data_IF_474879371553
#
_entry.id   IF_474879371553
#
_cell.length_a   1.000
_cell.length_b   1.000
_cell.length_c   1.000
_cell.angle_alpha   90.00
_cell.angle_beta   90.00
_cell.angle_gamma   90.00
#
_symmetry.space_group_name_H-M   'P 1'
#
loop_
_entity.id
_entity.type
_entity.pdbx_description
1 polymer ?
#
# COMPACT_ATOMS: atom_id res chain seq x y z
N UNK A 1 2.35 -20.22 -9.79
CA UNK A 1 2.48 -18.94 -11.11
C UNK A 1 3.39 -17.79 -10.08
N UNK A 2 4.41 -17.45 -10.91
CA UNK A 2 5.23 -16.22 -10.34
C UNK A 2 4.13 -15.19 -11.23
N UNK A 3 4.29 -13.91 -10.85
CA UNK A 3 3.56 -13.14 -11.49
C UNK A 3 2.16 -12.32 -11.16
N UNK A 4 1.35 -13.16 -10.15
CA UNK A 4 -0.04 -13.13 -9.87
C UNK A 4 -0.25 -12.03 -9.64
N UNK A 5 -1.75 -11.48 -9.78
CA UNK A 5 -2.36 -10.14 -9.21
C UNK A 5 -3.38 -11.06 -7.79
N UNK A 6 -3.08 -10.11 -6.99
CA UNK A 6 -4.63 -10.57 -5.63
C UNK A 6 -4.85 -9.44 -5.71
N UNK A 7 -6.00 -9.49 -5.32
CA UNK A 7 -6.71 -8.16 -4.92
C UNK A 7 -8.09 -8.11 -4.43
N UNK A 8 -8.12 -7.24 -3.24
CA UNK A 8 -9.33 -7.08 -2.10
C UNK A 8 -9.85 -5.98 -2.13
N UNK A 9 -11.17 -5.89 -2.83
CA UNK A 9 -12.08 -4.89 -2.92
C UNK A 9 -12.96 -4.42 -2.58
N UNK A 10 -13.40 -3.09 -1.42
CA UNK A 10 -14.60 -3.63 -0.64
C UNK A 10 -14.39 -2.06 0.20
N UNK A 11 -15.90 -1.30 0.39
CA UNK A 11 -15.75 0.17 1.27
C UNK A 11 -14.74 -0.35 2.67
N UNK A 12 -14.67 -1.57 2.76
CA UNK A 12 -13.80 -2.04 4.34
C UNK A 12 -13.07 -3.13 3.72
N UNK A 13 -12.00 -3.36 4.07
CA UNK A 13 -10.88 -4.45 4.03
C UNK A 13 -10.01 -4.54 5.40
N UNK A 14 -10.06 -6.16 5.36
CA UNK A 14 -9.16 -6.23 7.10
C UNK A 14 -8.27 -7.50 6.38
N UNK A 15 -7.06 -7.61 6.89
CA UNK A 15 -5.98 -8.63 6.60
C UNK A 15 -5.19 -8.91 8.06
N UNK A 16 -5.56 -9.68 8.80
CA UNK A 16 -5.52 -10.61 9.83
C UNK A 16 -4.33 -11.75 9.80
N UNK A 17 -4.03 -12.26 8.43
CA UNK A 17 -3.65 -13.61 7.64
C UNK A 17 -2.42 -13.05 7.30
N UNK A 18 -2.18 -14.36 6.10
CA UNK A 18 -0.89 -14.39 5.58
C UNK A 18 -0.76 -14.19 3.87
N UNK A 19 -0.81 -13.48 3.09
CA UNK A 19 -0.51 -13.22 1.90
C UNK A 19 0.69 -13.39 1.67
N UNK A 20 0.74 -14.10 0.47
CA UNK A 20 2.46 -14.42 -0.11
C UNK A 20 1.76 -14.29 -1.77
N UNK A 21 2.12 -13.31 -2.63
CA UNK A 21 2.59 -13.24 -3.85
C UNK A 21 3.64 -13.30 -4.41
N UNK A 22 4.53 -13.61 -4.52
CA UNK A 22 6.41 -13.69 -5.22
C UNK A 22 6.06 -13.45 -6.44
N UNK A 23 6.58 -12.21 -6.93
CA UNK A 23 7.05 -11.49 -7.80
C UNK A 23 5.50 -11.44 -8.31
N UNK A 24 4.74 -11.35 -7.59
CA UNK A 24 3.29 -10.50 -8.01
C UNK A 24 2.94 -9.10 -7.44
N UNK A 25 1.81 -8.84 -7.54
CA UNK A 25 1.06 -7.50 -7.19
C UNK A 25 -0.14 -7.79 -6.04
N UNK A 26 -0.32 -7.41 -5.20
CA UNK A 26 -1.06 -7.30 -3.98
C UNK A 26 -1.79 -6.17 -3.95
N UNK A 27 -3.14 -5.84 -3.89
CA UNK A 27 -3.66 -5.27 -3.95
C UNK A 27 -4.80 -5.06 -2.82
N UNK A 28 -4.83 -3.94 -1.93
CA UNK A 28 -5.91 -4.14 -0.94
C UNK A 28 -6.90 -2.49 -1.12
N UNK A 29 -7.91 -2.63 -1.34
CA UNK A 29 -8.36 -1.19 -2.14
C UNK A 29 -9.86 -1.01 -1.37
N UNK A 30 -10.17 0.25 -0.55
CA UNK A 30 -11.45 0.65 0.14
C UNK A 30 -12.20 1.65 -1.30
N UNK A 31 -13.28 1.29 -1.76
CA UNK A 31 -14.04 2.04 -2.31
C UNK A 31 -15.37 1.34 -2.12
N UNK A 32 -16.06 2.48 -3.24
CA UNK A 32 -17.86 2.07 -3.75
C UNK A 32 -17.57 0.75 -4.93
N UNK A 33 -16.87 1.56 -5.75
CA UNK A 33 -16.40 1.13 -7.11
C UNK A 33 -15.06 0.89 -7.74
N UNK A 34 -14.88 -0.32 -8.60
CA UNK A 34 -13.43 -0.10 -8.91
C UNK A 34 -13.37 -0.63 -10.54
N UNK A 35 -12.86 0.01 -11.37
CA UNK A 35 -12.05 -0.49 -12.41
C UNK A 35 -10.91 -1.27 -12.21
N UNK A 36 -10.56 -2.60 -13.08
CA UNK A 36 -9.55 -3.57 -13.54
C UNK A 36 -9.36 -3.36 -14.39
N UNK A 37 -7.96 -2.57 -15.09
CA UNK A 37 -7.54 -2.69 -16.29
C UNK A 37 -6.76 -4.19 -16.87
N UNK A 38 -7.05 -4.98 -17.31
CA UNK A 38 -6.11 -6.03 -17.72
C UNK A 38 -5.67 -6.27 -18.69
N UNK A 39 -5.39 -4.76 -19.81
CA UNK A 39 -5.06 -4.44 -20.80
C UNK A 39 -3.74 -3.29 -20.49
N UNK A 40 -2.54 -4.24 -20.31
CA UNK A 40 -1.06 -3.33 -20.36
C UNK A 40 -0.13 -4.01 -19.67
N UNK A 41 1.07 -3.47 -20.11
CA UNK A 41 2.31 -3.77 -19.95
C UNK A 41 2.88 -4.69 -18.53
N UNK A 42 2.09 -5.47 -18.36
CA UNK A 42 1.90 -6.07 -16.60
C UNK A 42 1.40 -5.40 -15.67
N UNK A 43 0.97 -4.45 -15.59
CA UNK A 43 0.59 -3.61 -14.81
C UNK A 43 -1.17 -3.63 -14.88
N UNK A 44 -1.85 -4.46 -13.83
CA UNK A 44 -2.80 -4.63 -13.86
C UNK A 44 -3.00 -3.44 -12.52
N UNK A 45 -3.65 -2.04 -13.44
CA UNK A 45 -4.35 -1.50 -12.54
C UNK A 45 -5.84 -0.89 -12.46
N UNK A 46 -5.87 -1.39 -10.71
CA UNK A 46 -7.12 -1.06 -10.04
C UNK A 46 -6.97 0.23 -9.48
N UNK A 47 -8.19 0.91 -10.71
CA UNK A 47 -8.44 2.26 -9.81
C UNK A 47 -9.69 2.14 -9.02
N UNK A 48 -9.86 2.84 -8.12
CA UNK A 48 -11.35 2.62 -7.15
C UNK A 48 -11.83 4.43 -7.96
N UNK A 49 -12.87 4.06 -8.18
CA UNK A 49 -14.15 5.18 -9.00
C UNK A 49 -14.55 6.25 -8.61
N UNK A 50 -15.05 5.51 -6.51
CA UNK A 50 -16.20 5.75 -6.16
C UNK A 50 -15.82 6.32 -4.98
N UNK A 51 -16.18 7.21 -4.01
CA UNK A 51 -15.35 7.46 -2.90
C UNK A 51 -16.63 6.46 -1.92
N UNK A 52 -15.86 6.44 -0.34
CA UNK A 52 -16.57 5.84 0.55
C UNK A 52 -17.34 7.58 1.66
N UNK A 53 -18.37 7.41 1.09
CA UNK A 53 -18.99 8.36 1.96
C UNK A 53 -20.04 8.41 3.57
N UNK A 54 -19.86 6.97 3.71
CA UNK A 54 -21.11 6.79 4.71
C UNK A 54 -20.03 5.75 5.66
N UNK A 55 -20.12 5.81 6.96
CA UNK A 55 -19.39 4.27 7.80
C UNK A 55 -19.84 2.88 7.00
N UNK A 56 -18.70 3.30 7.55
CA UNK A 56 -18.65 1.24 7.44
C UNK A 56 -18.66 0.47 8.75
N UNK A 57 -19.77 -0.41 8.93
CA UNK A 57 -20.80 -1.41 9.27
C UNK A 57 -19.46 -2.92 9.14
N UNK A 58 -18.73 -3.36 10.53
CA UNK A 58 -18.16 -4.63 10.73
C UNK A 58 -18.51 -5.37 10.81
N UNK A 59 -18.20 -7.11 10.84
CA UNK A 59 -18.92 -8.31 11.18
C UNK A 59 -20.04 -8.09 12.53
N UNK A 60 -19.42 -7.22 13.79
CA UNK A 60 -19.75 -7.27 14.76
C UNK A 60 -20.72 -6.61 14.72
N UNK A 61 -21.19 -5.57 14.00
CA UNK A 61 -22.27 -4.51 14.11
C UNK A 61 -21.85 -3.23 14.40
N UNK A 62 -20.38 -3.26 14.46
CA UNK A 62 -19.44 -1.47 14.67
C UNK A 62 -19.20 -1.20 13.64
N UNK A 63 -19.05 0.06 13.72
CA UNK A 63 -18.81 0.96 12.89
C UNK A 63 -17.00 0.87 12.96
N UNK A 64 -16.25 0.30 11.74
CA UNK A 64 -15.15 0.03 11.23
C UNK A 64 -14.38 1.23 12.08
N UNK A 65 -12.82 1.55 12.87
CA UNK A 65 -11.80 2.05 12.91
C UNK A 65 -11.23 2.54 11.81
N UNK A 66 -10.87 1.99 10.62
CA UNK A 66 -10.11 2.36 9.34
C UNK A 66 -10.95 1.42 8.57
N UNK A 67 -10.48 1.79 7.17
CA UNK A 67 -11.25 0.98 6.01
C UNK A 67 -10.05 0.17 5.57
N UNK A 68 -9.00 0.32 5.47
CA UNK A 68 -7.96 -0.64 5.44
C UNK A 68 -7.03 -1.05 6.60
N UNK A 69 -7.24 -2.36 6.97
CA UNK A 69 -7.05 -2.69 8.46
C UNK A 69 -5.30 -4.23 7.53
N UNK A 70 -4.77 -3.44 7.74
CA UNK A 70 -3.18 -4.56 7.95
C UNK A 70 -2.42 -4.68 8.97
N UNK A 71 -2.94 -5.55 9.68
CA UNK A 71 -2.53 -5.92 10.72
C UNK A 71 -1.57 -8.15 11.27
N UNK A 72 -2.01 -8.29 9.63
CA UNK A 72 -1.55 -9.72 8.86
C UNK A 72 0.03 -9.45 8.42
N UNK A 73 0.21 -10.35 7.73
CA UNK A 73 1.35 -9.87 6.88
C UNK A 73 1.26 -10.17 5.07
N UNK A 74 1.93 -9.43 4.58
CA UNK A 74 1.55 -9.30 3.15
C UNK A 74 3.11 -9.48 2.19
N UNK A 75 3.33 -10.86 1.65
CA UNK A 75 4.70 -10.81 1.06
C UNK A 75 4.40 -10.92 -0.40
N UNK A 76 5.18 -9.92 -1.15
CA UNK A 76 5.90 -9.90 -2.18
C UNK A 76 6.65 -9.88 -3.29
N UNK A 77 7.94 -10.43 -2.45
CA UNK A 77 8.88 -9.89 -2.88
C UNK A 77 9.11 -10.28 -4.49
N UNK A 78 9.71 -9.10 -4.98
CA UNK A 78 10.06 -8.95 -6.31
C UNK A 78 9.00 -8.32 -6.78
N UNK A 79 7.87 -7.78 -6.75
CA UNK A 79 6.47 -7.23 -6.68
C UNK A 79 6.23 -5.98 -5.88
N UNK A 80 4.77 -6.25 -6.24
CA UNK A 80 4.23 -4.69 -5.57
C UNK A 80 2.99 -4.89 -4.63
N UNK A 81 3.07 -4.07 -3.77
CA UNK A 81 1.96 -3.84 -2.54
C UNK A 81 1.19 -2.78 -2.54
N UNK A 82 0.08 -2.48 -2.78
CA UNK A 82 -0.70 -1.17 -2.63
C UNK A 82 -2.06 -1.22 -2.04
N UNK A 83 -2.26 -0.74 -0.99
CA UNK A 83 -3.34 -0.07 -0.04
C UNK A 83 -3.81 1.20 -0.46
N UNK A 84 -4.57 1.18 -0.91
CA UNK A 84 -5.59 2.46 -1.22
C UNK A 84 -6.84 3.08 -1.32
N UNK A 85 -7.07 4.12 -0.18
CA UNK A 85 -8.51 4.46 -0.28
C UNK A 85 -8.85 5.39 -1.04
N UNK A 86 -9.91 5.36 -1.31
CA UNK A 86 -10.97 6.27 -1.91
C UNK A 86 -12.30 6.73 -0.68
N UNK A 87 -12.05 7.56 0.05
CA UNK A 87 -12.91 8.12 0.97
C UNK A 87 -13.06 9.74 1.10
N UNK A 88 -14.52 10.00 1.84
CA UNK A 88 -14.82 11.16 1.75
C UNK A 88 -14.10 11.14 2.76
N UNK A 89 -13.65 12.79 4.17
CA UNK A 89 -13.60 13.23 5.33
C UNK A 89 -14.28 12.59 5.94
N UNK A 90 -13.94 12.50 7.20
CA UNK A 90 -14.67 11.91 8.72
C UNK A 90 -15.53 10.67 8.54
N UNK A 91 -15.12 9.60 7.08
CA UNK A 91 -16.42 8.54 7.35
C UNK A 91 -15.22 7.62 8.35
N UNK A 92 -13.80 7.61 8.82
CA UNK A 92 -13.18 6.71 9.30
C UNK A 92 -12.43 7.66 10.21
N UNK A 93 -11.69 7.65 11.34
CA UNK A 93 -10.44 7.86 12.58
C UNK A 93 -9.06 8.17 11.48
N UNK A 94 -8.56 6.91 10.51
CA UNK A 94 -7.93 6.47 9.90
C UNK A 94 -8.01 5.58 8.73
N UNK A 95 -8.04 6.02 7.61
CA UNK A 95 -8.24 5.77 6.55
C UNK A 95 -7.39 4.15 6.05
N UNK A 96 -6.10 4.35 6.45
CA UNK A 96 -5.42 3.13 6.32
C UNK A 96 -4.66 2.98 8.09
N UNK A 97 -4.50 1.97 8.17
CA UNK A 97 -3.82 1.43 9.47
C UNK A 97 -3.14 0.39 9.23
N UNK A 98 -1.67 0.49 9.45
CA UNK A 98 -0.68 -0.57 8.84
C UNK A 98 -0.01 -1.07 10.47
N UNK A 99 -0.53 -1.84 11.12
CA UNK A 99 0.15 -2.46 12.28
C UNK A 99 1.12 -3.74 11.45
N UNK A 100 0.38 -4.69 10.89
CA UNK A 100 1.49 -5.60 10.47
C UNK A 100 2.81 -5.54 9.83
N UNK A 101 2.86 -6.74 8.83
CA UNK A 101 4.05 -6.46 8.26
C UNK A 101 3.84 -6.46 6.80
N UNK A 102 4.38 -5.56 5.83
CA UNK A 102 4.53 -5.43 4.31
C UNK A 102 5.70 -6.19 3.63
N UNK A 103 5.93 -6.90 3.48
CA UNK A 103 7.29 -7.27 2.52
C UNK A 103 7.46 -6.81 0.78
N UNK A 104 8.03 -6.32 0.52
CA UNK A 104 7.83 -6.42 -0.97
C UNK A 104 9.77 -6.25 -1.33
N UNK A 105 10.36 -7.40 -0.88
CA UNK A 105 12.12 -7.33 -0.93
C UNK A 105 12.92 -7.53 -2.35
N UNK A 106 13.97 -7.00 -2.82
CA UNK A 106 14.13 -6.81 -4.17
C UNK A 106 14.26 -8.61 -4.57
N UNK A 107 13.86 -9.19 -5.18
CA UNK A 107 13.83 -10.49 -5.69
C UNK A 107 14.32 -10.75 -7.23
N UNK A 108 15.82 -11.68 -7.66
CA UNK A 108 16.46 -11.77 -8.60
C UNK A 108 17.05 -10.47 -8.91
N UNK A 109 16.22 -9.77 -10.62
CA UNK A 109 16.50 -8.61 -10.43
C UNK A 109 15.56 -7.54 -10.41
N UNK A 110 14.94 -7.57 -9.78
CA UNK A 110 12.88 -7.33 -9.59
C UNK A 110 12.68 -6.27 -8.35
N UNK A 111 12.83 -4.93 -8.35
CA UNK A 111 13.18 -4.03 -7.06
C UNK A 111 11.80 -4.60 -6.58
N UNK A 112 11.38 -4.22 -5.09
CA UNK A 112 9.55 -4.20 -4.57
C UNK A 112 9.51 -3.06 -4.27
N UNK A 113 8.02 -2.91 -4.87
CA UNK A 113 7.57 -1.63 -4.04
C UNK A 113 6.49 -1.90 -3.26
N UNK A 114 5.89 -0.93 -2.27
CA UNK A 114 5.19 -0.78 -1.43
C UNK A 114 4.51 0.72 -1.37
N UNK A 115 3.47 0.88 -1.77
CA UNK A 115 2.43 1.84 -1.59
C UNK A 115 1.00 2.06 -0.86
N UNK A 116 1.28 2.96 0.39
CA UNK A 116 0.03 3.14 1.26
C UNK A 116 -0.84 4.49 0.45
N UNK A 117 -1.65 4.64 -0.15
CA UNK A 117 -2.38 5.84 -0.43
C UNK A 117 -3.44 6.11 0.02
N UNK A 118 -3.70 6.93 1.33
CA UNK A 118 -5.40 7.36 1.88
C UNK A 118 -6.02 7.81 0.82
N UNK A 119 -5.79 8.94 -0.12
CA UNK A 119 -6.15 9.67 -0.95
C UNK A 119 -5.85 10.90 -0.27
N UNK A 120 -6.27 12.37 -0.87
CA UNK A 120 -6.08 13.52 -0.67
C UNK A 120 -6.55 13.67 0.79
N UNK A 121 -7.80 13.59 1.77
CA UNK A 121 -8.30 13.70 2.63
C UNK A 121 -8.16 12.79 3.60
N UNK A 122 -6.98 11.96 3.09
CA UNK A 122 -7.01 10.37 4.45
C UNK A 122 -5.72 10.57 5.31
N UNK A 123 -6.08 10.33 6.48
CA UNK A 123 -5.29 9.61 7.83
C UNK A 123 -4.65 8.09 7.35
N UNK A 124 -3.48 8.52 7.10
CA UNK A 124 -2.50 6.90 7.16
C UNK A 124 -1.60 6.90 8.69
N UNK A 125 -1.89 5.45 9.29
CA UNK A 125 -0.98 5.56 10.55
C UNK A 125 -0.11 4.30 9.93
N UNK A 126 1.06 4.00 10.49
CA UNK A 126 2.03 2.87 10.46
C UNK A 126 2.67 2.96 11.74
N UNK A 127 1.92 1.63 12.17
CA UNK A 127 2.94 1.19 13.59
C UNK A 127 3.87 -0.09 13.59
N UNK A 128 3.47 -0.76 12.22
CA UNK A 128 4.26 -2.08 11.35
C UNK A 128 5.21 -1.68 10.39
N UNK A 129 5.81 -2.73 9.85
CA UNK A 129 6.96 -2.85 9.49
C UNK A 129 6.79 -2.49 8.03
N UNK A 130 7.42 -1.98 7.19
CA UNK A 130 7.11 -2.04 5.45
C UNK A 130 9.19 -1.90 5.16
N UNK A 131 9.24 -3.48 4.23
CA UNK A 131 10.31 -3.47 3.98
C UNK A 131 10.80 -3.83 2.44
N UNK A 132 10.94 -2.97 1.85
CA UNK A 132 11.40 -2.94 0.30
C UNK A 132 12.89 -3.50 0.04
N UNK A 133 13.40 -3.77 1.39
CA UNK A 133 15.25 -4.26 1.25
C UNK A 133 15.76 -4.90 0.12
N UNK A 134 16.70 -4.89 -0.17
CA UNK A 134 17.75 -5.52 -0.78
C UNK A 134 18.86 -5.82 -0.53
N UNK A 135 18.95 -6.83 -0.11
CA UNK A 135 20.31 -7.39 0.82
C UNK A 135 21.28 -8.30 0.56
N UNK A 136 20.50 -9.22 -0.46
CA UNK A 136 21.29 -9.88 -1.27
C UNK A 136 22.21 -9.23 -2.11
N UNK A 137 23.71 -10.44 -2.20
CA UNK A 137 24.90 -9.33 -3.24
C UNK A 137 24.37 -8.87 -4.69
N UNK A 138 24.37 -7.44 -4.44
CA UNK A 138 24.04 -7.02 -5.99
C UNK A 138 23.19 -6.43 -6.08
N UNK A 139 22.33 -6.49 -5.03
CA UNK A 139 20.98 -6.22 -5.19
C UNK A 139 20.76 -4.26 -4.71
N UNK A 140 20.05 -3.62 -5.16
CA UNK A 140 19.44 -2.43 -5.46
C UNK A 140 17.83 -2.79 -4.14
N UNK A 141 17.95 -1.77 -3.73
CA UNK A 141 16.30 -1.51 -2.75
C UNK A 141 15.37 -1.03 -3.58
N UNK A 142 14.05 -1.88 -3.69
CA UNK A 142 13.11 -1.02 -3.95
C UNK A 142 12.46 0.00 -3.20
N UNK A 143 11.18 0.32 -3.55
CA UNK A 143 10.67 2.01 -3.02
C UNK A 143 9.40 1.78 -2.17
N UNK A 144 9.33 2.63 -0.91
CA UNK A 144 8.12 2.65 -0.50
C UNK A 144 7.83 4.24 -0.24
N UNK A 145 6.26 4.33 -0.28
CA UNK A 145 5.41 5.23 -0.30
C UNK A 145 4.31 5.35 0.66
N UNK A 146 4.36 6.21 1.34
CA UNK A 146 3.20 6.48 2.59
C UNK A 146 2.40 7.77 2.37
N UNK A 147 1.71 7.87 1.91
CA UNK A 147 0.81 9.16 1.19
C UNK A 147 -0.09 9.29 1.77
N UNK A 148 -1.22 10.85 1.95
CA UNK A 148 -1.80 10.74 2.89
C UNK A 148 -2.04 12.20 2.85
N UNK A 149 -3.11 12.60 3.33
CA UNK A 149 -3.28 14.43 4.02
C UNK A 149 -2.52 14.30 5.15
N UNK A 150 -2.43 13.33 5.99
CA UNK A 150 -2.08 12.96 7.42
C UNK A 150 -1.23 11.94 7.66
N UNK A 151 0.21 12.00 7.66
CA UNK A 151 0.78 10.60 7.61
C UNK A 151 1.23 10.81 9.22
N UNK A 152 1.09 9.40 9.95
CA UNK A 152 1.70 9.20 11.25
C UNK A 152 2.63 7.72 11.18
N UNK A 153 4.04 8.37 11.45
CA UNK A 153 4.98 6.90 11.78
C UNK A 153 4.75 6.76 13.39
N UNK A 154 4.48 5.21 13.83
CA UNK A 154 4.46 5.92 15.47
C UNK A 154 4.55 4.30 15.75
N UNK A 155 4.88 4.63 17.36
CA UNK A 155 5.88 3.91 17.83
C UNK A 155 6.74 2.54 17.43
N UNK A 156 6.70 1.67 17.25
CA UNK A 156 7.52 0.92 16.43
C UNK A 156 8.18 0.60 14.56
N UNK A 157 7.20 1.56 14.37
CA UNK A 157 7.09 1.78 12.64
C UNK A 157 8.20 1.60 12.28
N UNK A 158 8.52 0.48 11.61
CA UNK A 158 10.06 0.46 10.61
C UNK A 158 10.10 0.40 9.27
N UNK A 159 10.58 1.06 8.71
CA UNK A 159 10.87 1.19 6.91
C UNK A 159 12.29 0.89 6.87
N UNK A 160 12.49 -0.03 5.90
CA UNK A 160 13.78 -0.27 5.09
C UNK A 160 13.58 -0.41 4.09
N UNK A 161 14.66 -0.10 3.27
CA UNK A 161 14.70 0.56 1.84
C UNK A 161 16.46 0.45 1.90
N UNK A 162 17.02 -0.37 2.26
CA UNK A 162 18.68 -0.56 2.88
C UNK A 162 18.75 -1.77 1.36
N UNK A 163 20.20 -1.77 0.78
CA UNK A 163 20.57 -2.34 -0.42
C UNK A 163 22.32 -2.62 -0.56
N UNK A 164 22.10 -3.70 -0.78
CA UNK A 164 23.62 -4.38 -0.68
C UNK A 164 24.26 -3.28 -1.85
N UNK A 165 23.84 -3.00 -2.82
CA UNK A 165 24.37 -2.43 -4.12
C UNK A 165 24.44 -0.48 -4.33
N UNK A 166 22.74 -0.52 -2.99
CA UNK A 166 22.38 0.60 -3.42
C UNK A 166 20.73 0.58 -2.92
N UNK A 167 20.92 2.04 -1.70
CA UNK A 167 19.72 2.03 -1.03
C UNK A 167 18.43 2.26 -2.37
N UNK A 168 17.13 2.61 -1.72
CA UNK A 168 15.77 2.79 -2.73
C UNK A 168 15.42 4.14 -2.24
N UNK A 169 14.29 4.05 -2.57
CA UNK A 169 13.58 5.65 -2.15
C UNK A 169 12.11 5.63 -0.69
N UNK A 170 11.98 6.09 -0.26
CA UNK A 170 11.20 6.44 0.45
C UNK A 170 10.56 7.81 0.52
N UNK A 171 9.49 7.96 0.60
CA UNK A 171 8.40 9.35 0.21
C UNK A 171 7.26 9.40 1.25
N UNK A 172 7.06 9.80 2.12
CA UNK A 172 5.96 10.02 3.70
C UNK A 172 5.60 11.64 2.97
N UNK A 173 4.42 11.38 3.27
CA UNK A 173 3.30 12.74 3.18
C UNK A 173 3.00 13.18 2.12
N UNK A 174 2.36 14.36 2.03
CA UNK A 174 1.53 15.02 0.60
C UNK A 174 0.43 13.83 -0.42
N UNK A 175 0.51 14.57 -1.61
CA UNK A 175 -0.55 13.63 -2.37
C UNK A 175 0.35 13.55 -3.21
N UNK A 176 -0.10 12.10 -4.02
CA UNK A 176 0.34 11.63 -5.31
C UNK A 176 0.62 12.83 -6.69
N UNK A 177 -0.45 13.35 -6.48
CA UNK A 177 -0.69 14.18 -8.11
C UNK A 177 0.94 15.50 -7.55
N UNK A 178 0.58 15.43 -6.24
CA UNK A 178 1.74 17.55 -6.37
C UNK A 178 3.38 16.28 -6.67
N UNK A 179 3.35 15.35 -6.31
CA UNK A 179 5.05 14.25 -6.59
C UNK A 179 4.90 14.54 -8.17
N UNK A 180 4.27 13.88 -9.04
CA UNK A 180 4.46 13.91 -10.02
C UNK A 180 4.29 15.38 -10.96
N UNK A 181 3.91 16.59 -10.58
CA UNK A 181 4.15 17.72 -11.17
C UNK A 181 5.57 18.04 -11.16
N UNK A 182 6.20 18.09 -9.94
CA UNK A 182 7.58 18.14 -9.45
C UNK A 182 8.48 17.06 -10.35
N UNK A 183 8.51 16.62 -10.25
CA UNK A 183 9.48 15.40 -11.80
C UNK A 183 9.30 15.58 -13.08
N UNK A 184 7.83 16.33 -13.42
CA UNK A 184 7.62 16.84 -14.70
C UNK A 184 8.53 17.92 -15.38
N UNK A 185 9.14 18.76 -13.90
CA UNK A 185 9.66 20.57 -14.61
C UNK A 185 11.47 19.91 -13.81
N UNK A 186 11.73 19.09 -13.91
CA UNK A 186 12.94 18.75 -13.91
C UNK A 186 13.79 18.00 -15.02
#
# INVERSE_FOLDING_TARGET
>A
TQGGLLAFVAPGVENSGIINAKLGQVSLSSGKTFTLDLYGDKLVSLGVDSKVLDRVIGPDGEAVSSLIKNGGSIKANGGSVFLEVNAARDVVDNVINMDGLIEAKTAVQENGEIILYGGKEGFVNVTGTLDASGKEAGQTAGEVQVLGEWVALLENAFIDVSGDLGGGTTLIGGDRAAMEAEVKEL
#
